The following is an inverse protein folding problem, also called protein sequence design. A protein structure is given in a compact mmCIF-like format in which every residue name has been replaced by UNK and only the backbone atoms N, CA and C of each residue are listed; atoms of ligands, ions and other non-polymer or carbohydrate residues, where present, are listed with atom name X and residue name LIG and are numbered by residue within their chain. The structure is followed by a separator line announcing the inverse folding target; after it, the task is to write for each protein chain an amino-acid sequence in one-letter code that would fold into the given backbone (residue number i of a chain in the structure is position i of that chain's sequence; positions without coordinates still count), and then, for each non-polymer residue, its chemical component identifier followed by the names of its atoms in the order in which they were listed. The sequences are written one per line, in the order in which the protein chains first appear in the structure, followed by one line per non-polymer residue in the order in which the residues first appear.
data_IF_028373249597
#
_entry.id   IF_028373249597
#
_cell.length_a   1.000
_cell.length_b   1.000
_cell.length_c   1.000
_cell.angle_alpha   90.00
_cell.angle_beta   90.00
_cell.angle_gamma   90.00
#
_symmetry.space_group_name_H-M   'P 1'
#
loop_
_entity.id
_entity.type
_entity.pdbx_description
1 polymer ?
#
# COMPACT_ATOMS: atom_id res chain seq x y z
N UNK A 1 18.57 7.07 10.45
CA UNK A 1 18.89 7.35 10.16
C UNK A 1 20.73 7.00 10.79
N UNK A 2 21.17 5.99 10.66
CA UNK A 2 22.43 5.81 11.35
C UNK A 2 23.69 5.19 10.53
N UNK A 3 24.72 6.27 10.83
CA UNK A 3 26.00 5.93 10.24
C UNK A 3 27.03 5.42 10.85
N UNK A 4 27.36 4.07 10.85
CA UNK A 4 28.40 2.92 11.22
C UNK A 4 29.53 2.28 10.83
N UNK A 5 30.71 2.36 11.45
CA UNK A 5 32.08 1.41 10.77
C UNK A 5 31.63 0.58 11.55
N UNK A 6 30.72 0.05 11.79
CA UNK A 6 30.54 -1.23 12.60
C UNK A 6 29.61 -2.37 11.78
N UNK A 7 29.85 -3.66 11.48
CA UNK A 7 28.48 -4.35 11.01
C UNK A 7 27.23 -4.33 11.47
N UNK A 8 26.17 -4.29 10.75
CA UNK A 8 24.76 -4.00 11.63
C UNK A 8 23.65 -5.18 10.74
N UNK A 9 23.22 -5.87 11.62
CA UNK A 9 22.21 -6.91 10.26
C UNK A 9 20.89 -6.32 10.71
N UNK A 10 20.73 -6.15 9.53
CA UNK A 10 18.85 -5.69 8.69
C UNK A 10 18.23 -7.15 8.56
N UNK A 11 16.55 -7.15 9.40
CA UNK A 11 15.49 -7.97 8.78
C UNK A 11 15.46 -8.43 7.52
N UNK A 12 15.72 -7.88 6.76
CA UNK A 12 15.06 -8.23 4.85
C UNK A 12 16.25 -8.67 4.43
N UNK A 13 17.47 -8.00 4.21
CA UNK A 13 18.58 -8.35 3.48
C UNK A 13 19.93 -7.94 3.92
N UNK A 14 20.61 -8.98 4.30
CA UNK A 14 21.81 -9.27 5.28
C UNK A 14 22.92 -9.01 4.36
N UNK A 15 23.09 -7.46 3.94
CA UNK A 15 24.43 -6.67 3.26
C UNK A 15 25.62 -6.36 4.72
N UNK A 16 26.32 -7.45 4.74
CA UNK A 16 27.32 -6.52 5.92
C UNK A 16 28.45 -5.48 5.47
N UNK A 17 28.50 -5.32 4.68
CA UNK A 17 28.98 -3.86 3.89
C UNK A 17 28.48 -3.10 3.97
N UNK A 18 26.97 -2.91 4.41
CA UNK A 18 26.33 -1.85 4.62
C UNK A 18 27.54 -0.90 5.62
N UNK A 19 27.02 0.25 5.86
CA UNK A 19 28.12 1.40 6.91
C UNK A 19 26.66 2.46 7.00
N UNK A 20 25.09 2.30 6.41
CA UNK A 20 24.56 3.25 6.59
C UNK A 20 23.32 2.48 6.79
N UNK A 21 22.53 2.89 7.87
CA UNK A 21 21.21 1.96 8.40
C UNK A 21 20.46 3.00 8.39
N UNK A 22 19.28 2.42 7.51
CA UNK A 22 17.94 3.28 8.09
C UNK A 22 17.38 2.23 9.29
N UNK A 23 17.53 3.31 10.64
CA UNK A 23 16.90 2.80 11.75
C UNK A 23 15.18 3.25 11.71
N UNK A 24 14.56 3.50 10.47
CA UNK A 24 13.08 3.29 10.55
C UNK A 24 12.65 2.42 9.47
N UNK A 25 13.37 0.84 9.13
CA UNK A 25 13.25 0.30 8.32
C UNK A 25 12.67 -1.15 8.63
N UNK A 26 10.93 -0.57 9.10
CA UNK A 26 10.08 -1.62 8.98
C UNK A 26 8.83 -0.81 8.08
N UNK A 27 7.87 -1.10 7.37
CA UNK A 27 6.43 -0.29 7.47
C UNK A 27 6.20 0.13 9.14
N UNK A 28 6.54 0.86 9.74
CA UNK A 28 5.93 0.86 11.39
C UNK A 28 4.49 0.55 11.75
N UNK A 29 4.59 0.06 12.80
CA UNK A 29 3.05 -0.43 13.13
C UNK A 29 3.08 -1.82 12.80
N UNK A 30 3.37 -2.46 11.68
CA UNK A 30 3.20 -3.86 11.28
C UNK A 30 3.59 -4.40 12.38
N UNK A 31 3.93 -4.39 14.00
CA UNK A 31 4.04 -5.76 15.37
C UNK A 31 3.11 -5.32 16.61
N UNK A 32 2.10 -6.20 16.72
CA UNK A 32 1.10 -6.60 17.65
C UNK A 32 0.86 -8.02 18.20
N UNK A 33 1.16 -8.45 19.66
CA UNK A 33 0.44 -9.50 20.41
C UNK A 33 2.27 -10.21 20.79
N UNK A 34 3.24 -9.01 21.00
CA UNK A 34 4.45 -9.18 20.56
C UNK A 34 4.49 -9.41 19.05
N UNK A 35 3.68 -9.41 18.06
CA UNK A 35 4.13 -9.72 16.41
C UNK A 35 3.29 -8.57 15.74
N UNK A 36 2.77 -8.61 14.75
CA UNK A 36 2.47 -7.43 13.91
C UNK A 36 0.99 -6.70 13.71
N UNK A 37 0.68 -5.50 13.84
CA UNK A 37 -0.06 -5.01 12.99
C UNK A 37 -0.21 -3.29 13.39
N UNK A 38 -0.17 -3.37 11.73
CA UNK A 38 0.40 -1.62 11.20
C UNK A 38 -0.46 -0.71 10.60
N UNK A 39 -0.21 -0.22 9.24
CA UNK A 39 -1.43 1.44 9.33
C UNK A 39 -2.48 0.27 8.60
N UNK A 40 -2.06 -1.21 8.37
CA UNK A 40 -3.24 -2.01 7.76
C UNK A 40 -4.33 -2.60 9.10
N UNK A 41 -4.01 -2.55 9.89
CA UNK A 41 -4.85 -2.62 11.44
C UNK A 41 -5.79 -1.44 11.15
N UNK A 42 -5.45 0.02 11.67
CA UNK A 42 -5.67 1.06 11.89
C UNK A 42 -6.69 1.08 10.15
N UNK A 43 -6.41 0.85 9.13
CA UNK A 43 -7.37 1.00 8.00
C UNK A 43 -8.51 -0.12 8.34
N UNK A 44 -7.96 -1.33 8.75
CA UNK A 44 -9.21 -2.63 8.84
C UNK A 44 -9.90 -2.00 10.18
N UNK A 45 -9.64 -1.38 10.84
CA UNK A 45 -10.50 -1.38 12.14
C UNK A 45 -11.36 -0.02 11.56
N UNK A 46 -11.11 1.03 10.99
CA UNK A 46 -11.81 2.03 10.44
C UNK A 46 -12.53 1.47 9.48
N UNK A 47 -12.99 0.49 8.76
CA UNK A 47 -13.53 -0.14 7.52
C UNK A 47 -14.58 -0.99 8.57
N UNK A 48 -14.32 -1.72 9.45
CA UNK A 48 -15.32 -2.34 10.35
C UNK A 48 -16.28 -1.16 11.03
N UNK A 49 -15.83 -0.18 11.75
CA UNK A 49 -16.33 0.82 12.34
C UNK A 49 -17.24 1.18 11.40
N UNK A 50 -17.11 1.59 10.39
CA UNK A 50 -17.99 1.93 9.17
C UNK A 50 -19.13 1.25 9.04
N UNK A 51 -18.89 -0.59 8.74
CA UNK A 51 -19.66 -0.97 8.78
C UNK A 51 -20.47 -1.43 9.69
N UNK A 52 -19.90 -1.76 10.81
CA UNK A 52 -20.69 -2.22 12.37
C UNK A 52 -21.35 -0.45 12.88
N UNK A 53 -20.88 0.61 12.68
CA UNK A 53 -21.54 1.70 13.38
C UNK A 53 -21.99 3.03 12.42
N UNK A 54 -21.79 2.69 10.98
CA UNK A 54 -21.72 4.03 10.16
C UNK A 54 -21.36 4.93 10.60
N UNK A 55 -20.09 5.02 10.68
CA UNK A 55 -19.11 6.28 11.05
C UNK A 55 -18.29 6.26 9.82
N UNK A 56 -18.16 7.73 9.49
CA UNK A 56 -17.37 7.96 7.77
C UNK A 56 -15.60 7.82 8.15
N UNK A 57 -15.31 7.04 6.97
CA UNK A 57 -13.85 6.67 6.77
C UNK A 57 -13.25 7.26 5.81
N UNK A 58 -11.79 6.52 5.27
CA UNK A 58 -11.28 7.39 4.09
C UNK A 58 -11.16 6.20 2.74
N UNK A 59 -11.99 5.10 3.22
CA UNK A 59 -12.00 3.85 2.07
C UNK A 59 -13.07 4.16 1.34
N UNK A 60 -12.59 4.29 0.03
CA UNK A 60 -13.45 3.97 -1.13
C UNK A 60 -14.28 3.39 -1.22
N UNK A 61 -15.82 3.86 -1.54
CA UNK A 61 -17.01 3.19 -2.11
C UNK A 61 -16.82 1.89 -2.70
N UNK A 62 -17.50 1.44 -2.98
CA UNK A 62 -17.36 -0.04 -4.47
C UNK A 62 -17.92 0.89 -5.62
N UNK A 63 -18.22 2.12 -5.64
CA UNK A 63 -18.63 2.83 -6.64
C UNK A 63 -17.20 4.09 -7.49
N UNK A 64 -16.46 4.01 -6.49
CA UNK A 64 -15.22 4.80 -6.58
C UNK A 64 -13.87 3.69 -7.11
N UNK A 65 -14.01 2.77 -6.40
CA UNK A 65 -13.15 1.62 -6.67
C UNK A 65 -13.57 0.92 -8.17
N UNK A 66 -14.84 0.72 -8.52
CA UNK A 66 -15.14 0.02 -10.02
C UNK A 66 -14.62 1.55 -10.64
N UNK A 67 -14.34 2.98 -10.69
CA UNK A 67 -14.37 3.83 -10.89
C UNK A 67 -12.54 3.92 -11.65
N UNK A 68 -11.62 4.03 -10.56
CA UNK A 68 -10.22 3.33 -10.68
C UNK A 68 -10.19 1.79 -11.54
N UNK A 69 -11.16 0.81 -11.48
CA UNK A 69 -10.77 -0.23 -11.94
C UNK A 69 -10.65 0.11 -13.37
N UNK A 70 -11.98 0.84 -13.83
CA UNK A 70 -12.03 1.02 -15.44
C UNK A 70 -11.34 1.99 -16.17
N UNK A 71 -10.17 2.76 -14.95
CA UNK A 71 -9.18 3.72 -15.47
C UNK A 71 -7.79 3.06 -15.92
N UNK A 72 -8.04 1.66 -15.29
CA UNK A 72 -6.56 1.08 -15.62
C UNK A 72 -6.95 -0.05 -16.38
N UNK A 73 -7.88 -0.47 -16.35
CA UNK A 73 -8.49 -1.29 -17.66
C UNK A 73 -8.09 -0.16 -19.02
N UNK A 74 -8.76 1.15 -19.09
CA UNK A 74 -8.50 1.84 -19.77
C UNK A 74 -6.65 2.04 -20.52
N UNK A 75 -5.98 2.24 -19.23
CA UNK A 75 -4.53 2.15 -19.52
C UNK A 75 -3.75 1.39 -20.26
N UNK A 76 -4.07 -0.12 -19.84
CA UNK A 76 -3.71 -1.42 -20.34
C UNK A 76 -4.27 -1.79 -21.89
N UNK A 77 -5.43 -0.98 -22.42
CA UNK A 77 -6.00 -1.03 -23.58
C UNK A 77 -5.34 -0.14 -24.57
N UNK A 78 -5.09 1.31 -24.07
CA UNK A 78 -4.35 2.27 -24.66
C UNK A 78 -2.84 1.75 -25.19
N UNK A 79 -2.19 1.06 -23.88
CA UNK A 79 -0.87 0.30 -24.00
C UNK A 79 -0.90 -0.79 -25.45
N UNK A 80 -1.54 -1.41 -25.47
CA UNK A 80 -1.75 -2.56 -26.16
C UNK A 80 -2.18 -2.21 -27.83
N UNK A 81 -2.75 -1.01 -27.81
CA UNK A 81 -3.10 0.10 -29.20
C UNK A 81 -2.47 1.20 -29.84
N UNK A 82 -1.76 1.32 -28.84
CA UNK A 82 -0.71 2.32 -28.85
C UNK A 82 -1.12 3.58 -29.35
N UNK A 83 -2.68 4.12 -28.76
CA UNK A 83 -2.96 5.11 -29.14
C UNK A 83 -4.08 5.49 -28.40
N UNK A 84 -4.48 6.90 -28.12
CA UNK A 84 -5.33 7.25 -26.75
C UNK A 84 -6.52 6.72 -26.92
N UNK A 85 -7.74 6.75 -25.73
CA UNK A 85 -9.03 5.86 -25.75
C UNK A 85 -10.03 7.07 -24.93
N UNK A 86 -10.74 7.11 -25.29
CA UNK A 86 -12.17 7.70 -25.06
C UNK A 86 -12.47 6.95 -23.55
N UNK A 87 -12.34 7.81 -22.29
CA UNK A 87 -13.23 7.26 -21.51
C UNK A 87 -14.58 7.87 -21.97
N UNK A 88 -15.53 7.47 -20.99
CA UNK A 88 -15.94 6.17 -20.00
C UNK A 88 -15.66 4.96 -20.79
N UNK A 89 -14.68 4.02 -20.69
CA UNK A 89 -14.67 2.34 -21.68
C UNK A 89 -16.03 1.66 -20.69
N UNK A 90 -16.20 0.86 -21.83
CA UNK A 90 -17.44 -0.42 -21.82
C UNK A 90 -16.31 -1.24 -20.52
N UNK A 91 -17.29 -2.41 -19.96
CA UNK A 91 -17.03 -3.56 -19.14
C UNK A 91 -16.69 -4.65 -20.89
N UNK A 92 -15.87 -5.41 -20.34
CA UNK A 92 -15.50 -6.31 -21.65
C UNK A 92 -15.93 -7.71 -21.52
#
# INVERSE_FOLDING_TARGET
VLATSNESGEGYAPDKMRRVDFLGSYPPGDMVLGELRGPMREETEQWLNRICMGLTTQHATAAEAHNRLMLTKAFDKSARLKRPIPLPIAEE
#
